data_IF_525444484401
#
_entry.id   IF_525444484401
#
_cell.length_a   1.000
_cell.length_b   1.000
_cell.length_c   1.000
_cell.angle_alpha   90.00
_cell.angle_beta   90.00
_cell.angle_gamma   90.00
#
_symmetry.space_group_name_H-M   'P 1'
#
loop_
_entity.id
_entity.type
_entity.pdbx_description
1 polymer ?
#
# COMPACT_ATOMS: atom_id res chain seq x y z
N UNK A 1 50.61 28.67 -6.14
CA UNK A 1 50.44 28.04 -5.27
C UNK A 1 49.39 27.91 -4.73
N UNK A 2 48.27 27.51 -5.12
CA UNK A 2 46.48 26.75 -4.90
C UNK A 2 46.16 26.55 -5.84
N UNK A 3 46.02 25.03 -5.83
CA UNK A 3 45.07 23.96 -5.19
C UNK A 3 43.68 24.29 -5.61
N UNK A 4 43.25 23.39 -7.14
CA UNK A 4 41.92 22.02 -7.26
C UNK A 4 41.69 21.85 -7.88
N UNK A 5 42.01 20.31 -8.37
CA UNK A 5 41.53 18.95 -8.10
C UNK A 5 40.38 19.10 -9.25
N UNK A 6 40.48 18.44 -10.32
CA UNK A 6 39.93 17.57 -11.40
C UNK A 6 38.52 17.72 -10.29
N UNK A 7 37.85 18.00 -11.28
CA UNK A 7 36.13 17.80 -11.54
C UNK A 7 35.96 16.65 -12.24
N UNK A 8 36.11 15.36 -11.77
CA UNK A 8 35.76 14.13 -12.61
C UNK A 8 34.97 13.68 -11.38
N UNK A 9 33.49 13.88 -11.57
CA UNK A 9 32.37 13.34 -10.71
C UNK A 9 31.27 13.09 -12.21
N UNK A 10 31.19 11.86 -12.46
CA UNK A 10 30.51 10.81 -12.71
C UNK A 10 29.00 11.20 -13.27
N UNK A 11 28.76 10.26 -14.38
CA UNK A 11 28.10 9.76 -14.98
C UNK A 11 27.21 8.93 -14.28
N UNK A 12 25.79 9.71 -13.70
CA UNK A 12 24.91 9.19 -13.25
C UNK A 12 24.01 8.34 -14.12
N UNK A 13 24.42 7.31 -14.39
CA UNK A 13 23.69 6.09 -15.24
C UNK A 13 22.08 6.43 -14.54
N UNK A 14 21.76 6.54 -16.11
CA UNK A 14 19.98 6.47 -15.75
C UNK A 14 19.56 5.04 -15.83
N UNK A 15 19.88 4.53 -14.66
CA UNK A 15 19.20 3.13 -14.88
C UNK A 15 17.75 2.97 -14.36
N UNK A 16 17.04 3.76 -14.20
CA UNK A 16 15.45 3.97 -13.71
C UNK A 16 14.38 2.79 -14.71
N UNK A 17 15.46 1.38 -14.15
CA UNK A 17 14.30 0.40 -14.74
C UNK A 17 15.01 -1.07 -13.64
N UNK A 18 14.42 -1.47 -12.66
CA UNK A 18 14.62 -2.71 -12.10
C UNK A 18 13.18 -3.38 -11.63
N UNK A 19 12.30 -3.09 -11.04
CA UNK A 19 11.12 -4.34 -11.27
C UNK A 19 9.93 -3.71 -11.72
N UNK A 20 8.98 -4.40 -12.62
CA UNK A 20 7.75 -4.25 -13.25
C UNK A 20 7.32 -4.68 -12.39
N UNK A 21 6.10 -3.49 -11.54
CA UNK A 21 5.04 -3.55 -10.66
C UNK A 21 4.20 -3.99 -11.41
N UNK A 22 3.33 -4.64 -11.64
CA UNK A 22 2.41 -4.75 -12.84
C UNK A 22 0.64 -4.51 -11.91
N UNK A 23 -0.44 -4.45 -12.10
CA UNK A 23 -1.71 -3.84 -11.86
C UNK A 23 -2.37 -4.10 -12.65
N UNK A 24 -3.64 -5.06 -12.62
CA UNK A 24 -4.89 -5.00 -12.73
C UNK A 24 -5.72 -4.22 -13.06
N UNK A 25 -7.03 -3.86 -13.38
CA UNK A 25 -7.96 -3.27 -13.42
C UNK A 25 -8.88 -2.97 -12.19
N UNK A 26 -8.44 -3.55 -11.25
CA UNK A 26 -8.81 -3.56 -9.26
C UNK A 26 -8.05 -2.29 -9.11
N UNK A 27 -7.18 -1.81 -9.01
CA UNK A 27 -6.54 -0.71 -8.89
C UNK A 27 -7.10 0.67 -9.04
N UNK A 28 -6.78 1.70 -8.52
CA UNK A 28 -6.93 2.86 -8.87
C UNK A 28 -5.52 3.48 -9.07
N UNK A 29 -5.79 4.90 -9.60
CA UNK A 29 -4.50 5.63 -9.75
C UNK A 29 -3.72 5.92 -8.57
N UNK A 30 -4.53 5.99 -7.47
CA UNK A 30 -3.91 7.15 -6.34
C UNK A 30 -3.61 4.91 -5.58
N UNK A 31 -3.55 4.01 -5.65
CA UNK A 31 -2.75 2.89 -5.44
C UNK A 31 -2.05 2.27 -5.89
N UNK A 32 -2.20 2.46 -7.08
CA UNK A 32 -1.01 1.97 -7.97
C UNK A 32 0.25 3.19 -7.62
N UNK A 33 0.33 4.15 -7.24
CA UNK A 33 1.19 5.16 -6.50
C UNK A 33 1.60 5.35 -5.39
N UNK A 34 1.22 4.71 -4.12
CA UNK A 34 1.23 4.06 -2.94
C UNK A 34 2.06 2.63 -3.07
N UNK A 35 1.86 2.15 -3.80
CA UNK A 35 2.32 0.92 -4.05
C UNK A 35 3.69 0.82 -4.59
N UNK A 36 3.75 1.52 -5.25
CA UNK A 36 5.14 1.78 -6.22
C UNK A 36 5.95 2.48 -5.58
N UNK A 37 5.34 3.43 -4.47
CA UNK A 37 6.36 4.62 -3.48
C UNK A 37 6.94 3.19 -2.17
N UNK A 38 5.80 2.52 -2.29
CA UNK A 38 6.34 1.49 -1.04
C UNK A 38 7.34 0.29 -1.32
N UNK A 39 7.14 -0.28 -2.60
CA UNK A 39 8.27 -1.47 -2.96
C UNK A 39 9.26 -0.61 -4.46
N UNK A 40 9.61 0.56 -4.21
CA UNK A 40 10.51 0.93 -4.85
C UNK A 40 11.91 0.49 -4.87
N UNK A 41 12.29 -0.36 -3.30
CA UNK A 41 13.96 -0.98 -3.92
C UNK A 41 13.64 -2.93 -3.98
N UNK A 42 12.43 -3.17 -4.39
CA UNK A 42 12.39 -4.66 -4.99
C UNK A 42 13.22 -5.38 -5.49
N UNK A 43 13.85 -5.15 -6.43
CA UNK A 43 14.43 -6.50 -7.61
C UNK A 43 13.77 -7.59 -8.22
N UNK A 44 12.15 -7.47 -7.55
CA UNK A 44 11.68 -8.61 -8.29
C UNK A 44 10.46 -8.17 -9.17
N UNK A 45 10.43 -8.70 -10.31
CA UNK A 45 8.63 -8.25 -10.81
C UNK A 45 7.62 -8.98 -10.19
N UNK A 46 6.52 -8.24 -9.86
CA UNK A 46 5.62 -8.20 -8.68
C UNK A 46 4.17 -8.37 -10.00
N UNK A 47 3.19 -9.30 -9.96
CA UNK A 47 2.20 -9.14 -10.43
C UNK A 47 1.03 -8.99 -9.32
N UNK A 48 0.56 -7.52 -9.02
CA UNK A 48 -0.56 -7.22 -8.04
C UNK A 48 -2.20 -6.91 -8.59
N UNK A 49 -2.80 -8.09 -7.94
CA UNK A 49 -4.24 -8.58 -8.60
C UNK A 49 -5.37 -8.21 -7.62
N UNK A 50 -6.57 -8.23 -7.82
CA UNK A 50 -7.51 -8.63 -7.24
C UNK A 50 -7.82 -7.73 -5.66
N UNK A 51 -7.19 -6.24 -6.09
CA UNK A 51 -7.56 -5.19 -4.84
C UNK A 51 -8.83 -5.55 -4.21
N UNK A 52 -9.00 -6.03 -2.66
CA UNK A 52 -10.52 -5.96 -2.50
C UNK A 52 -9.95 -5.11 -0.74
N UNK A 53 -11.47 -4.33 -0.89
CA UNK A 53 -11.42 -3.42 0.17
C UNK A 53 -12.59 -4.09 1.01
N UNK A 54 -13.24 -4.13 2.21
CA UNK A 54 -14.32 -4.40 2.97
C UNK A 54 -14.55 -4.15 4.20
N UNK A 55 -15.66 -2.94 4.49
CA UNK A 55 -15.62 -2.55 4.91
C UNK A 55 -16.78 -3.69 5.96
N UNK A 56 -16.56 -4.02 7.53
CA UNK A 56 -17.66 -4.61 8.32
C UNK A 56 -17.91 -3.85 9.45
N UNK A 57 -19.44 -3.69 9.72
CA UNK A 57 -19.77 -3.14 10.14
C UNK A 57 -19.52 -4.42 12.26
N UNK A 58 -19.41 -4.23 12.71
CA UNK A 58 -19.15 -5.09 14.39
C UNK A 58 -20.16 -4.58 14.98
N UNK A 59 -21.05 -5.36 15.75
CA UNK A 59 -21.90 -4.94 16.86
C UNK A 59 -22.55 -3.61 17.00
N UNK A 60 -24.10 -3.77 17.20
CA UNK A 60 -25.21 -3.11 17.82
C UNK A 60 -24.76 -3.36 19.15
N UNK A 61 -24.58 -2.51 20.27
CA UNK A 61 -24.68 -2.40 21.64
C UNK A 61 -26.62 -2.44 21.82
N UNK A 62 -27.10 -2.79 22.96
CA UNK A 62 -28.04 -2.78 23.54
C UNK A 62 -29.00 -1.22 23.17
N UNK A 63 -28.21 -0.04 22.67
CA UNK A 63 -28.51 1.44 22.72
C UNK A 63 -28.63 1.41 21.33
N UNK A 64 -28.25 0.89 20.32
CA UNK A 64 -28.44 1.42 18.96
C UNK A 64 -26.75 1.77 18.81
N UNK A 65 -25.87 2.25 19.31
CA UNK A 65 -24.68 2.87 19.36
C UNK A 65 -23.75 2.06 18.35
N UNK A 66 -23.35 1.62 17.31
CA UNK A 66 -22.44 1.41 16.70
C UNK A 66 -21.00 1.76 17.44
N UNK A 67 -20.22 1.11 17.43
CA UNK A 67 -18.84 1.56 17.97
C UNK A 67 -17.57 0.46 17.62
N UNK A 68 -16.78 0.82 16.49
CA UNK A 68 -16.21 0.12 15.81
C UNK A 68 -16.14 -0.18 14.12
N UNK A 69 -15.58 0.56 13.25
CA UNK A 69 -16.12 -0.02 11.55
C UNK A 69 -14.72 -0.90 11.61
N UNK A 70 -14.64 -2.24 11.01
CA UNK A 70 -13.79 -2.81 10.56
C UNK A 70 -13.38 -3.01 9.21
N UNK A 71 -12.06 -2.45 9.14
CA UNK A 71 -12.27 -2.44 7.50
C UNK A 71 -10.69 -3.45 6.89
N UNK A 72 -11.44 -3.88 6.13
CA UNK A 72 -10.03 -5.51 5.25
C UNK A 72 -10.16 -4.89 3.78
N UNK A 73 -8.76 -5.01 3.73
CA UNK A 73 -7.86 -5.09 2.88
C UNK A 73 -7.39 -6.58 2.29
N UNK A 74 -7.66 -6.91 1.25
CA UNK A 74 -6.91 -7.65 0.52
C UNK A 74 -6.47 -7.81 -0.67
N UNK A 75 -4.66 -8.58 -0.98
CA UNK A 75 -4.53 -8.63 -2.70
C UNK A 75 -3.58 -9.63 -2.74
N UNK A 76 -3.87 -10.00 -4.21
CA UNK A 76 -2.98 -11.35 -4.68
C UNK A 76 -2.05 -11.11 -5.38
N UNK A 77 -0.74 -11.51 -4.99
CA UNK A 77 0.03 -10.99 -5.61
C UNK A 77 1.28 -12.49 -5.71
N UNK A 78 1.56 -12.24 -7.42
CA UNK A 78 2.27 -13.16 -8.03
C UNK A 78 3.84 -13.00 -8.32
N UNK A 79 4.63 -13.40 -7.68
CA UNK A 79 6.03 -13.39 -8.14
C UNK A 79 6.91 -14.60 -8.75
N UNK A 80 7.50 -14.49 -9.73
CA UNK A 80 8.66 -16.19 -10.14
C UNK A 80 7.07 -17.19 -10.10
N UNK A 81 6.80 -18.45 -9.29
CA UNK A 81 6.00 -19.07 -9.88
C UNK A 81 5.04 -19.71 -8.52
N UNK A 82 5.00 -18.40 -7.47
CA UNK A 82 4.24 -18.46 -6.76
C UNK A 82 3.15 -16.96 -6.94
N UNK A 83 1.84 -17.75 -6.15
CA UNK A 83 0.87 -16.95 -5.68
C UNK A 83 0.52 -16.64 -4.20
N UNK A 84 0.54 -15.37 -3.74
CA UNK A 84 0.03 -15.41 -2.58
C UNK A 84 -1.09 -14.22 -1.96
N UNK A 85 -2.01 -15.16 -1.23
CA UNK A 85 -2.96 -13.64 -0.77
C UNK A 85 -2.35 -13.01 0.30
N UNK A 86 -2.46 -11.67 0.31
CA UNK A 86 -1.43 -11.06 1.42
C UNK A 86 -3.34 -9.99 2.18
N UNK A 87 -3.39 -9.63 3.19
CA UNK A 87 -4.49 -9.12 3.96
C UNK A 87 -3.96 -8.29 4.75
N UNK A 88 -4.84 -7.04 4.99
CA UNK A 88 -4.74 -6.12 5.64
C UNK A 88 -6.26 -5.70 6.16
N UNK A 89 -6.10 -5.31 8.02
CA UNK A 89 -6.78 -4.85 8.64
C UNK A 89 -6.88 -3.27 9.38
N UNK A 90 -8.03 -2.60 9.50
CA UNK A 90 -8.10 -1.61 10.71
C UNK A 90 -8.97 -1.55 10.92
N UNK A 91 -9.07 -1.10 12.24
CA UNK A 91 -10.81 -0.31 13.13
C UNK A 91 -10.58 0.84 13.73
N UNK A 92 -11.33 1.69 12.51
CA UNK A 92 -11.81 2.97 13.02
C UNK A 92 -12.83 3.34 13.89
N UNK A 93 -13.29 3.96 14.33
CA UNK A 93 -14.32 4.64 14.95
C UNK A 93 -15.89 4.78 14.09
N UNK A 94 -16.79 4.74 14.15
CA UNK A 94 -17.84 4.57 13.65
C UNK A 94 -18.63 5.55 13.75
N UNK A 95 -18.72 6.64 14.30
CA UNK A 95 -19.44 8.08 14.94
C UNK A 95 -19.08 8.76 14.95
N UNK A 96 -18.39 9.70 13.16
CA UNK A 96 -18.35 10.64 12.51
C UNK A 96 -19.29 11.91 13.13
N UNK A 97 -18.51 12.95 13.81
CA UNK A 97 -19.27 13.97 13.49
C UNK A 97 -19.60 15.05 12.41
N UNK A 98 -18.63 14.73 11.30
CA UNK A 98 -18.73 14.74 9.96
C UNK A 98 -18.93 13.84 8.29
N UNK A 99 -19.18 14.11 7.82
CA UNK A 99 -19.04 13.45 6.83
C UNK A 99 -17.20 13.66 5.77
N UNK A 100 -16.90 14.74 6.22
CA UNK A 100 -14.97 14.79 5.83
C UNK A 100 -14.25 14.56 6.28
N UNK A 101 -15.00 14.37 8.15
CA UNK A 101 -14.21 13.26 8.90
C UNK A 101 -14.22 11.85 8.78
N UNK A 102 -15.29 11.30 8.11
CA UNK A 102 -15.14 9.66 7.43
C UNK A 102 -14.85 9.81 6.53
N UNK A 103 -14.66 10.61 5.08
CA UNK A 103 -13.91 10.95 4.56
C UNK A 103 -12.24 10.34 4.34
N UNK A 104 -11.88 11.55 5.21
CA UNK A 104 -10.12 11.42 5.59
C UNK A 104 -9.78 10.22 6.66
N UNK A 105 -10.65 9.67 7.11
CA UNK A 105 -10.45 8.61 8.18
C UNK A 105 -10.47 7.26 6.99
N UNK A 106 -11.48 7.49 6.26
CA UNK A 106 -10.83 6.02 4.71
C UNK A 106 -9.74 6.18 4.26
N UNK A 107 -9.37 7.58 3.81
CA UNK A 107 -8.24 7.60 2.90
C UNK A 107 -6.76 7.37 4.17
N UNK A 108 -6.83 7.39 5.02
CA UNK A 108 -5.57 7.56 6.11
C UNK A 108 -5.49 5.89 6.14
N UNK A 109 -6.37 5.07 6.81
CA UNK A 109 -6.95 3.62 6.83
C UNK A 109 -6.38 2.71 5.88
N UNK A 110 -7.05 3.54 4.35
CA UNK A 110 -6.26 2.78 3.25
C UNK A 110 -4.65 2.96 2.69
N UNK A 111 -4.43 4.17 3.13
CA UNK A 111 -3.07 4.27 3.66
C UNK A 111 -2.08 3.74 4.10
N UNK A 112 -2.65 3.11 5.20
CA UNK A 112 -2.04 2.32 6.67
C UNK A 112 -2.32 0.66 5.90
N UNK A 113 -3.05 0.47 5.44
CA UNK A 113 -3.85 -0.62 5.01
C UNK A 113 -2.38 -1.57 3.85
N UNK A 114 -2.14 -0.54 3.08
CA UNK A 114 -1.25 -0.59 1.79
C UNK A 114 -0.27 -0.81 2.30
N UNK A 115 0.70 0.26 3.68
CA UNK A 115 1.52 0.03 3.72
C UNK A 115 2.04 -1.26 5.01
N UNK A 116 1.31 -1.81 5.40
CA UNK A 116 1.26 -2.69 6.02
C UNK A 116 1.08 -4.22 4.80
N UNK A 117 0.46 -4.00 3.48
CA UNK A 117 0.98 -4.99 2.61
C UNK A 117 1.88 -4.96 1.91
N UNK A 118 2.54 -3.70 2.18
CA UNK A 118 3.91 -3.27 1.24
C UNK A 118 4.88 -4.33 2.70
N UNK A 119 5.32 -3.76 3.33
CA UNK A 119 6.15 -5.10 4.34
C UNK A 119 5.46 -6.24 4.31
N UNK A 120 4.30 -6.83 4.45
CA UNK A 120 4.14 -8.31 4.19
C UNK A 120 4.93 -8.45 2.69
N UNK A 121 4.61 -7.80 1.69
CA UNK A 121 5.31 -8.51 0.52
C UNK A 121 6.52 -8.50 0.67
N UNK A 122 7.49 -7.26 1.27
CA UNK A 122 8.93 -7.50 1.57
C UNK A 122 9.48 -8.47 2.25
N UNK A 123 8.30 -8.69 3.50
CA UNK A 123 9.11 -10.35 4.22
C UNK A 123 9.07 -11.58 3.35
N UNK A 124 8.02 -11.70 2.79
CA UNK A 124 8.28 -13.13 1.91
C UNK A 124 8.60 -13.01 0.64
N UNK A 125 9.48 -11.76 0.12
CA UNK A 125 9.94 -12.00 -1.15
C UNK A 125 11.84 -11.42 -0.82
N UNK A 126 12.34 -11.02 0.38
CA UNK A 126 13.40 -11.37 1.20
C UNK A 126 13.28 -12.66 1.39
#
# INVERSE_FOLDING_TARGET
>A
MVRFLIIFFLSSCSSIEKNNLIFDSSFEGKDRFLFKRCLSNIDQDLEISGLKVINLANNINSEGLEFNSKTSMSVDIKFQNQKIKIKSMQMGPTNYISSNMSLELEKQDRELMIQDICEKIKKNIQ
#
